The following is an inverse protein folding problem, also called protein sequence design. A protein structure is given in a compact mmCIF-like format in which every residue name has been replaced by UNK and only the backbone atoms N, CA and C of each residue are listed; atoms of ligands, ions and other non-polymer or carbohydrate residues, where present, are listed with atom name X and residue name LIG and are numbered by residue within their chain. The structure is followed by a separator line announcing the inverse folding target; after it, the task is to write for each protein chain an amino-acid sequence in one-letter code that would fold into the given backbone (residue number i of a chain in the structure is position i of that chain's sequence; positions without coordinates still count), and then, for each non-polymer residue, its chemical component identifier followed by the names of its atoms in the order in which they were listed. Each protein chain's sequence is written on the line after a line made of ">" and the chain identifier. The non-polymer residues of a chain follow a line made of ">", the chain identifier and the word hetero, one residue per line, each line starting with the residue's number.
data_IF_521455074034
#
_entry.id   IF_521455074034
#
_cell.length_a   1.000
_cell.length_b   1.000
_cell.length_c   1.000
_cell.angle_alpha   90.00
_cell.angle_beta   90.00
_cell.angle_gamma   90.00
#
_symmetry.space_group_name_H-M   'P 1'
#
loop_
_entity.id
_entity.type
_entity.pdbx_description
1 polymer ?
#
# COMPACT_ATOMS: atom_id res chain seq x y z
N UNK A 1 31.05 9.86 -10.55
CA UNK A 1 30.31 8.51 -10.37
C UNK A 1 29.76 8.80 -8.75
N UNK A 2 30.70 8.79 -8.07
CA UNK A 2 29.98 9.54 -6.25
C UNK A 2 28.34 10.27 -6.21
N UNK A 3 28.38 11.17 -7.18
CA UNK A 3 27.07 11.11 -6.87
C UNK A 3 25.99 10.62 -7.50
N UNK A 4 25.51 9.42 -7.93
CA UNK A 4 24.76 8.86 -8.14
C UNK A 4 24.55 8.12 -7.00
N UNK A 5 25.33 7.40 -6.01
CA UNK A 5 25.31 6.63 -4.85
C UNK A 5 24.99 7.55 -3.61
N UNK A 6 24.78 8.64 -3.45
CA UNK A 6 24.50 9.47 -2.64
C UNK A 6 22.80 9.89 -2.87
N UNK A 7 22.70 10.20 -4.26
CA UNK A 7 21.51 9.95 -4.25
C UNK A 7 20.30 9.24 -4.27
N UNK A 8 21.28 7.64 -4.33
CA UNK A 8 20.03 6.25 -4.12
C UNK A 8 20.26 6.21 -3.21
N UNK A 9 21.01 6.46 -1.70
CA UNK A 9 20.78 6.80 -0.24
C UNK A 9 19.60 7.11 0.11
N UNK A 10 20.15 8.69 -0.01
CA UNK A 10 19.07 9.38 0.22
C UNK A 10 17.32 8.93 -0.46
N UNK A 11 17.24 8.69 -1.40
CA UNK A 11 15.76 8.11 -2.12
C UNK A 11 15.31 6.59 -0.99
N UNK A 12 16.48 6.07 -0.58
CA UNK A 12 16.45 4.90 0.47
C UNK A 12 15.91 5.17 1.65
N UNK A 13 16.62 6.18 2.41
CA UNK A 13 16.19 6.78 3.69
C UNK A 13 14.76 7.20 3.81
N UNK A 14 14.13 7.90 2.61
CA UNK A 14 13.07 9.08 2.45
C UNK A 14 12.10 7.71 2.01
N UNK A 15 12.01 6.86 1.65
CA UNK A 15 11.01 5.94 1.51
C UNK A 15 11.04 4.75 2.49
N UNK A 16 12.20 4.72 3.21
CA UNK A 16 12.05 4.28 4.50
C UNK A 16 11.47 4.96 6.02
N UNK A 17 11.57 6.09 5.87
CA UNK A 17 10.88 7.67 6.94
C UNK A 17 9.20 7.47 6.33
N UNK A 18 8.70 7.79 5.08
CA UNK A 18 7.34 7.11 4.41
C UNK A 18 7.11 5.72 4.73
N UNK A 19 7.79 5.18 4.79
CA UNK A 19 6.54 3.59 5.08
C UNK A 19 6.83 3.76 6.78
N UNK A 20 7.58 4.47 7.82
CA UNK A 20 7.00 4.03 9.14
C UNK A 20 6.13 5.42 9.34
N UNK A 21 6.27 6.38 9.01
CA UNK A 21 5.21 7.70 8.97
C UNK A 21 3.52 7.03 8.28
N UNK A 22 4.13 6.28 7.27
CA UNK A 22 2.42 5.76 6.59
C UNK A 22 2.11 4.33 7.40
N UNK A 23 2.76 3.23 8.23
CA UNK A 23 2.62 2.50 9.39
C UNK A 23 2.00 3.22 10.71
N UNK A 24 2.62 4.46 11.42
CA UNK A 24 2.04 4.99 12.32
C UNK A 24 0.78 5.66 11.86
N UNK A 25 0.44 6.60 11.23
CA UNK A 25 -0.88 6.87 10.31
C UNK A 25 -1.51 6.03 10.15
N UNK A 26 -1.63 4.68 9.66
CA UNK A 26 -2.56 3.51 9.98
C UNK A 26 -2.83 2.69 11.07
N UNK A 27 -1.70 2.76 11.83
CA UNK A 27 -2.12 2.03 13.29
C UNK A 27 -3.27 3.25 13.75
N UNK A 28 -3.16 4.89 14.16
CA UNK A 28 -3.86 5.76 14.23
C UNK A 28 -5.17 6.10 13.68
N UNK A 29 -4.97 5.31 12.70
CA UNK A 29 -6.42 5.45 11.53
C UNK A 29 -7.28 4.37 11.96
N UNK A 30 -6.38 3.19 12.01
CA UNK A 30 -7.36 1.64 13.46
C UNK A 30 -7.93 2.18 14.08
N UNK A 31 -7.36 2.42 14.90
CA UNK A 31 -7.42 2.73 16.85
C UNK A 31 -8.75 3.66 16.75
N UNK A 32 -8.71 4.89 15.78
CA UNK A 32 -9.88 5.75 15.67
C UNK A 32 -11.04 4.93 14.94
N UNK A 33 -11.23 4.85 14.21
CA UNK A 33 -12.11 3.74 13.30
C UNK A 33 -12.72 3.22 13.82
N UNK A 34 -12.00 2.08 14.90
CA UNK A 34 -12.44 1.35 16.23
C UNK A 34 -13.43 2.22 17.24
N UNK A 35 -13.01 3.36 17.59
CA UNK A 35 -13.47 3.81 18.78
C UNK A 35 -14.76 5.07 18.34
N UNK A 36 -14.93 5.10 16.86
CA UNK A 36 -15.70 5.58 16.15
C UNK A 36 -16.79 4.75 15.21
N UNK A 37 -16.54 3.49 15.98
CA UNK A 37 -17.21 2.34 15.14
C UNK A 37 -17.26 2.52 13.63
N UNK A 38 -16.13 3.40 12.83
CA UNK A 38 -15.89 3.38 11.47
C UNK A 38 -15.23 2.24 10.78
N UNK A 39 -16.30 1.68 9.62
CA UNK A 39 -15.22 0.54 9.03
C UNK A 39 -14.77 0.74 7.89
N UNK A 40 -13.20 -0.02 7.78
CA UNK A 40 -11.99 -0.04 7.06
C UNK A 40 -12.16 -0.70 6.43
N UNK A 41 -11.99 -0.08 5.21
CA UNK A 41 -11.58 -1.05 3.86
C UNK A 41 -10.19 -1.52 3.94
N UNK A 42 -10.32 -2.90 3.67
CA UNK A 42 -8.46 -3.54 3.77
C UNK A 42 -8.49 -4.03 2.42
N UNK A 43 -7.79 -4.54 1.79
CA UNK A 43 -7.01 -5.35 0.34
C UNK A 43 -7.14 -6.57 1.04
N UNK A 44 -7.30 -7.46 1.06
CA UNK A 44 -7.57 -9.31 1.57
C UNK A 44 -7.72 -10.18 0.78
N UNK A 45 -6.77 -11.61 0.07
CA UNK A 45 -7.05 -12.16 -0.96
C UNK A 45 -7.26 -11.71 -2.06
N UNK A 46 -6.87 -10.53 -2.37
CA UNK A 46 -7.12 -10.49 -3.89
C UNK A 46 -8.74 -9.49 -4.00
N UNK A 47 -9.36 -8.98 -2.66
CA UNK A 47 -10.43 -8.43 -2.16
C UNK A 47 -10.63 -7.59 -1.34
N UNK A 48 -11.27 -5.95 -2.12
CA UNK A 48 -11.60 -5.08 -0.90
C UNK A 48 -12.54 -5.34 -0.15
N UNK A 49 -12.24 -5.70 1.22
CA UNK A 49 -13.14 -6.12 2.28
C UNK A 49 -13.28 -4.85 3.23
N UNK A 50 -14.14 -4.54 3.58
CA UNK A 50 -14.79 -3.55 4.95
C UNK A 50 -14.86 -4.73 6.46
N UNK A 51 -13.85 -4.36 6.95
CA UNK A 51 -13.91 -4.63 8.16
C UNK A 51 -14.72 -3.43 9.63
N UNK A 52 -15.61 -3.99 10.26
CA UNK A 52 -16.76 -3.25 11.04
C UNK A 52 -15.77 -3.13 12.51
N UNK A 53 -15.89 -2.76 13.31
CA UNK A 53 -15.81 -2.85 14.81
C UNK A 53 -16.12 -3.89 15.18
N UNK A 54 -16.96 -4.71 15.31
CA UNK A 54 -17.62 -5.94 15.96
C UNK A 54 -17.04 -7.23 14.97
N UNK A 55 -16.21 -7.01 14.08
CA UNK A 55 -15.72 -8.19 13.62
C UNK A 55 -16.05 -8.75 12.42
N UNK A 56 -17.39 -7.80 11.72
CA UNK A 56 -17.57 -8.44 10.61
C UNK A 56 -17.19 -8.15 9.61
N UNK A 57 -17.19 -8.52 8.60
CA UNK A 57 -16.73 -8.72 7.15
C UNK A 57 -17.47 -8.45 5.97
N UNK A 58 -17.16 -7.61 5.13
CA UNK A 58 -18.03 -7.49 4.05
C UNK A 58 -16.96 -7.10 2.66
N UNK A 59 -17.41 -8.12 1.87
CA UNK A 59 -16.80 -8.02 0.40
C UNK A 59 -17.42 -7.15 -0.18
N UNK A 60 -16.40 -6.08 -0.73
CA UNK A 60 -16.91 -5.00 -1.68
C UNK A 60 -17.23 -5.80 -2.82
N UNK A 61 -15.23 -5.64 -3.51
CA UNK A 61 -15.11 -6.40 -4.89
C UNK A 61 -13.76 -6.87 -4.58
N UNK A 62 -14.08 -7.97 -5.98
CA UNK A 62 -12.54 -8.78 -6.03
C UNK A 62 -11.50 -8.02 -7.12
N UNK A 63 -10.36 -7.71 -6.79
CA UNK A 63 -9.12 -7.09 -7.18
C UNK A 63 -8.85 -8.00 -8.49
N UNK A 64 -9.81 -7.98 -9.56
CA UNK A 64 -9.09 -8.70 -10.82
C UNK A 64 -7.80 -8.29 -11.33
N UNK A 65 -6.49 -9.16 -11.27
CA UNK A 65 -5.01 -9.13 -11.43
C UNK A 65 -5.20 -8.66 -13.24
N UNK A 66 -5.22 -7.74 -13.60
CA UNK A 66 -5.33 -7.61 -14.98
C UNK A 66 -3.55 -8.04 -15.66
N UNK A 67 -3.49 -9.01 -15.95
CA UNK A 67 -1.96 -9.07 -16.72
C UNK A 67 -1.46 -8.42 -17.70
N UNK A 68 -0.69 -7.34 -17.55
CA UNK A 68 0.20 -6.54 -18.52
C UNK A 68 0.34 -7.37 -19.29
N UNK A 69 -0.50 -6.92 -20.73
CA UNK A 69 -0.18 -7.88 -22.16
C UNK A 69 1.51 -7.08 -22.61
N UNK A 70 2.32 -6.68 -21.49
CA UNK A 70 3.28 -6.87 -22.04
C UNK A 70 4.94 -7.63 -21.50
N UNK A 71 5.40 -7.78 -22.15
CA UNK A 71 6.54 -8.93 -22.29
C UNK A 71 7.57 -7.80 -22.02
N UNK A 72 7.83 -7.60 -20.52
CA UNK A 72 8.83 -6.70 -19.74
C UNK A 72 10.19 -7.70 -19.71
N UNK A 73 11.12 -7.15 -20.38
CA UNK A 73 12.86 -7.89 -20.45
C UNK A 73 13.23 -7.99 -18.80
N UNK A 74 13.98 -8.60 -17.83
CA UNK A 74 14.77 -7.20 -16.62
C UNK A 74 15.30 -7.08 -17.12
N UNK A 75 15.17 -5.81 -16.14
CA UNK A 75 15.53 -4.17 -15.91
C UNK A 75 14.79 -3.56 -16.73
N UNK A 76 13.61 -3.63 -17.33
CA UNK A 76 12.93 -2.52 -17.93
C UNK A 76 11.91 -1.95 -16.98
N UNK A 77 12.26 -0.57 -17.22
CA UNK A 77 11.27 0.35 -16.03
C UNK A 77 9.37 0.69 -16.88
N UNK A 78 8.71 0.41 -16.33
CA UNK A 78 7.53 0.55 -16.68
C UNK A 78 6.98 2.05 -15.76
N UNK A 79 6.87 3.27 -16.80
CA UNK A 79 6.06 4.40 -16.43
C UNK A 79 4.76 4.25 -16.78
N UNK A 80 4.23 4.42 -15.79
CA UNK A 80 2.34 4.94 -15.28
C UNK A 80 2.69 6.26 -15.62
N UNK A 81 1.47 6.71 -16.56
CA UNK A 81 1.27 8.08 -16.62
C UNK A 81 -0.16 8.37 -15.62
#
# INVERSE_FOLDING_TARGET
>A
MESVVLKRTHERLDRLLLSKVAREASLVANRENKALELPVQVVEDGHIIEKYADGSKRIIKKLVRVKSKVNLKKGAVLCLK
#
